data_IF_479210607763
#
_entry.id   IF_479210607763
#
_cell.length_a   1.000
_cell.length_b   1.000
_cell.length_c   1.000
_cell.angle_alpha   90.00
_cell.angle_beta   90.00
_cell.angle_gamma   90.00
#
_symmetry.space_group_name_H-M   'P 1'
#
loop_
_entity.id
_entity.type
_entity.pdbx_description
1 polymer ?
#
# COMPACT_ATOMS: atom_id res chain seq x y z
N UNK A 1 7.70 -19.99 -0.78
CA UNK A 1 7.39 -18.77 0.33
C UNK A 1 6.10 -18.59 1.10
N UNK A 2 5.78 -18.37 2.62
CA UNK A 2 4.13 -17.84 2.27
C UNK A 2 4.04 -16.95 2.00
N UNK A 3 3.24 -16.03 0.80
CA UNK A 3 2.73 -15.16 0.11
C UNK A 3 1.92 -14.41 1.70
N UNK A 4 1.40 -14.66 2.00
CA UNK A 4 0.65 -13.88 3.02
C UNK A 4 1.45 -12.80 4.13
N UNK A 5 2.64 -13.22 4.73
CA UNK A 5 3.88 -12.71 5.40
C UNK A 5 4.69 -11.33 4.30
N UNK A 6 4.42 -11.82 3.17
CA UNK A 6 4.88 -10.76 1.77
C UNK A 6 4.24 -9.48 1.89
N UNK A 7 3.05 -9.66 1.34
CA UNK A 7 1.81 -8.88 1.22
C UNK A 7 1.25 -8.04 2.32
N UNK A 8 1.14 -8.62 4.00
CA UNK A 8 1.36 -7.90 4.86
C UNK A 8 2.13 -7.04 5.59
N UNK A 9 3.52 -7.15 4.74
CA UNK A 9 5.00 -6.43 4.77
C UNK A 9 4.71 -5.22 3.98
N UNK A 10 4.30 -6.07 3.01
CA UNK A 10 3.63 -4.70 1.44
C UNK A 10 3.58 -3.31 2.09
N UNK A 11 2.45 -3.48 2.80
CA UNK A 11 1.08 -2.75 3.48
C UNK A 11 1.65 -1.92 4.66
N UNK A 12 2.12 -2.49 5.47
CA UNK A 12 2.78 -2.49 6.51
C UNK A 12 3.97 -1.12 6.35
N UNK A 13 4.82 -1.53 5.30
CA UNK A 13 5.74 -0.57 4.70
C UNK A 13 5.21 0.77 4.08
N UNK A 14 4.33 0.59 3.47
CA UNK A 14 3.57 1.68 2.59
C UNK A 14 2.73 2.46 4.43
N UNK A 15 2.42 2.02 4.97
CA UNK A 15 2.00 2.88 5.75
C UNK A 15 2.76 3.66 6.55
N UNK A 16 4.31 3.09 7.16
CA UNK A 16 5.48 3.54 7.01
C UNK A 16 5.91 4.59 6.51
N UNK A 17 6.06 4.43 5.12
CA UNK A 17 6.31 5.30 4.27
C UNK A 17 5.73 6.87 3.99
N UNK A 18 3.71 6.56 4.21
CA UNK A 18 3.31 7.95 3.79
C UNK A 18 3.16 8.41 5.72
N UNK A 19 3.04 7.72 6.71
CA UNK A 19 3.56 8.25 8.35
C UNK A 19 4.95 9.13 8.37
N UNK A 20 6.32 8.07 7.45
CA UNK A 20 7.28 9.23 7.46
C UNK A 20 7.08 10.59 6.67
N UNK A 21 6.43 10.47 5.52
CA UNK A 21 6.23 11.83 4.60
C UNK A 21 5.05 12.76 5.05
N UNK A 22 3.98 11.96 6.40
CA UNK A 22 3.77 13.19 7.11
C UNK A 22 4.02 13.77 8.09
N UNK A 23 5.31 13.17 8.87
CA UNK A 23 6.24 13.87 9.76
C UNK A 23 7.27 14.46 9.41
N UNK A 24 7.76 14.55 8.03
CA UNK A 24 8.46 15.27 7.40
C UNK A 24 8.24 16.56 6.67
N UNK A 25 6.46 16.55 6.36
CA UNK A 25 5.65 17.33 5.80
C UNK A 25 5.69 18.87 6.51
N UNK A 26 6.83 19.30 7.34
CA UNK A 26 7.41 20.84 7.53
C UNK A 26 5.99 21.66 8.27
N UNK A 27 5.32 20.95 8.85
CA UNK A 27 3.75 21.91 9.82
C UNK A 27 2.91 22.33 8.56
N UNK A 28 2.47 21.63 7.31
CA UNK A 28 1.85 21.70 6.94
C UNK A 28 0.90 21.01 7.20
N UNK A 29 -0.18 21.69 7.60
CA UNK A 29 -1.17 20.56 8.53
C UNK A 29 -2.51 19.88 7.31
N UNK A 30 -2.70 20.43 6.11
CA UNK A 30 -3.50 19.67 4.88
C UNK A 30 -2.59 18.81 4.56
N UNK A 31 -0.84 18.14 4.27
CA UNK A 31 -0.27 17.15 3.84
C UNK A 31 -0.18 16.41 4.99
N UNK A 32 0.01 16.95 6.75
CA UNK A 32 0.19 16.13 7.74
C UNK A 32 -0.89 14.91 7.75
N UNK A 33 -2.05 15.70 7.71
CA UNK A 33 -3.75 14.81 7.66
C UNK A 33 -3.53 13.73 6.37
N UNK A 34 -3.57 14.35 5.49
CA UNK A 34 -3.65 14.08 3.87
C UNK A 34 -2.50 12.42 4.15
N UNK A 35 -1.48 12.73 4.74
CA UNK A 35 -0.75 11.52 4.37
C UNK A 35 -0.59 10.51 5.67
N UNK A 36 -1.28 11.42 6.57
CA UNK A 36 -1.99 9.84 8.22
C UNK A 36 -2.87 9.27 7.51
N UNK A 37 -4.01 9.87 7.08
CA UNK A 37 -5.29 9.30 6.48
C UNK A 37 -5.11 7.92 5.36
N UNK A 38 -3.55 8.39 4.67
CA UNK A 38 -3.10 7.36 3.87
C UNK A 38 -2.20 6.25 4.45
N UNK A 39 -1.37 6.57 4.98
CA UNK A 39 -1.23 5.69 6.27
C UNK A 39 -1.95 4.80 6.97
N UNK A 40 -2.75 5.39 7.59
CA UNK A 40 -3.66 4.42 8.31
C UNK A 40 -4.35 3.26 7.62
N UNK A 41 -5.07 3.62 6.21
CA UNK A 41 -5.60 3.13 5.52
C UNK A 41 -4.78 1.99 5.12
N UNK A 42 -3.62 1.81 4.67
CA UNK A 42 -2.85 0.97 4.34
C UNK A 42 -2.76 0.01 5.36
N UNK A 43 -1.97 0.59 6.91
CA UNK A 43 -1.86 0.19 7.82
C UNK A 43 -3.48 -0.81 8.25
N UNK A 44 -4.84 -0.39 7.89
CA UNK A 44 -6.00 -1.17 8.01
C UNK A 44 -6.03 -2.06 7.38
N UNK A 45 -5.28 -2.11 6.05
CA UNK A 45 -5.37 -3.46 4.63
C UNK A 45 -4.12 -4.04 5.79
N UNK A 46 -3.21 -4.05 5.95
CA UNK A 46 -1.97 -4.96 6.88
C UNK A 46 -2.76 -5.88 7.80
N UNK A 47 -3.31 -5.31 8.84
CA UNK A 47 -4.64 -5.93 9.89
C UNK A 47 -5.59 -6.57 9.29
N UNK A 48 -6.06 -6.32 8.33
CA UNK A 48 -7.17 -7.12 7.74
C UNK A 48 -7.07 -8.07 6.80
N UNK A 49 -5.61 -7.96 6.54
CA UNK A 49 -5.30 -9.02 5.85
C UNK A 49 -4.38 -10.35 6.64
N UNK A 50 -3.79 -9.50 7.79
CA UNK A 50 -3.34 -10.55 8.27
C UNK A 50 -4.38 -11.08 8.97
N UNK A 51 -5.43 -10.86 9.06
CA UNK A 51 -6.69 -11.65 9.90
C UNK A 51 -7.21 -12.40 9.27
N UNK A 52 -7.09 -12.60 8.02
CA UNK A 52 -7.57 -13.09 6.81
C UNK A 52 -9.12 -12.91 6.25
N UNK A 53 -9.41 -11.64 6.78
CA UNK A 53 -10.90 -10.87 6.08
C UNK A 53 -11.08 -10.76 4.59
N UNK A 54 -11.90 -11.41 4.01
CA UNK A 54 -12.27 -10.70 2.98
C UNK A 54 -12.85 -10.27 1.78
N UNK A 55 -13.35 -9.22 2.71
CA UNK A 55 -13.19 -8.30 2.28
C UNK A 55 -11.63 -7.07 2.06
N UNK A 56 -11.17 -7.11 2.82
CA UNK A 56 -9.41 -6.55 2.45
C UNK A 56 -8.63 -7.31 1.47
N UNK A 57 -8.56 -8.63 1.33
CA UNK A 57 -8.29 -9.12 0.38
C UNK A 57 -8.73 -8.85 -0.54
N UNK A 58 -10.36 -8.39 -1.26
CA UNK A 58 -10.68 -8.32 -2.16
C UNK A 58 -10.53 -7.15 -2.82
N UNK A 59 -10.28 -6.13 -1.60
CA UNK A 59 -10.38 -4.89 -2.01
C UNK A 59 -8.51 -4.45 -2.18
N UNK A 60 -7.62 -5.44 -1.79
CA UNK A 60 -6.25 -4.65 -1.91
C UNK A 60 -5.62 -4.62 -3.26
N UNK A 61 -6.00 -5.53 -4.49
CA UNK A 61 -5.99 -5.06 -5.64
C UNK A 61 -5.86 -3.51 -6.02
N UNK A 62 -7.13 -3.47 -5.73
CA UNK A 62 -7.61 -2.28 -6.32
C UNK A 62 -6.83 -1.26 -5.18
N UNK A 63 -6.53 -1.23 -4.51
CA UNK A 63 -5.56 -0.25 -3.38
C UNK A 63 -4.14 -0.29 -3.92
N UNK A 64 -3.74 -1.03 -4.31
CA UNK A 64 -2.03 -1.72 -4.75
C UNK A 64 -2.23 -0.69 -6.49
N UNK A 65 -3.26 -0.93 -6.98
CA UNK A 65 -3.35 -0.16 -8.41
C UNK A 65 -3.89 1.03 -8.43
N UNK A 66 -4.38 1.51 -6.98
CA UNK A 66 -4.24 2.89 -6.80
C UNK A 66 -3.25 3.62 -6.37
N UNK A 67 -2.41 3.00 -6.09
CA UNK A 67 -0.98 3.48 -5.67
C UNK A 67 -0.81 3.74 -6.68
N UNK A 68 -0.39 2.54 -7.59
CA UNK A 68 0.48 2.45 -8.90
C UNK A 68 0.13 3.66 -9.60
N UNK A 69 -1.40 3.76 -10.17
CA UNK A 69 -1.89 4.97 -10.60
C UNK A 69 -1.28 6.20 -10.46
N UNK A 70 -1.39 6.64 -8.73
CA UNK A 70 -0.87 7.81 -7.91
C UNK A 70 1.08 8.31 -8.57
N UNK A 71 1.64 7.12 -8.47
CA UNK A 71 2.80 6.93 -7.92
C UNK A 71 3.22 7.59 -9.65
N UNK A 72 2.61 6.71 -10.39
CA UNK A 72 2.47 6.97 -12.30
C UNK A 72 1.98 8.61 -12.52
N UNK A 73 1.12 9.26 -11.72
CA UNK A 73 0.84 10.21 -11.91
C UNK A 73 1.61 11.26 -11.64
N UNK A 74 2.08 11.07 -10.39
CA UNK A 74 2.98 11.72 -10.00
C UNK A 74 4.69 12.06 -10.89
N UNK A 75 5.22 11.19 -11.21
CA UNK A 75 6.24 10.47 -12.22
C UNK A 75 6.13 12.12 -13.08
N UNK A 76 4.74 11.53 -13.79
CA UNK A 76 4.33 12.80 -14.59
C UNK A 76 4.46 13.62 -14.55
N UNK A 77 4.18 14.34 -13.66
CA UNK A 77 4.34 15.34 -12.93
C UNK A 77 5.82 15.97 -12.68
N UNK A 78 6.39 15.31 -11.92
CA UNK A 78 7.80 15.53 -11.58
C UNK A 78 8.68 13.89 -11.13
N UNK A 79 9.59 13.99 -11.74
CA UNK A 79 10.44 12.52 -11.40
C UNK A 79 10.72 13.04 -9.72
N UNK A 80 10.30 11.76 -8.84
CA UNK A 80 10.72 11.93 -7.30
C UNK A 80 11.32 10.90 -7.23
N UNK A 81 12.13 10.05 -6.37
CA UNK A 81 12.35 8.87 -6.03
C UNK A 81 11.22 8.37 -5.32
N UNK A 82 10.48 8.97 -4.48
CA UNK A 82 9.62 8.52 -3.75
C UNK A 82 8.58 8.17 -4.25
N UNK A 83 8.48 8.89 -5.55
CA UNK A 83 6.91 8.54 -6.90
C UNK A 83 7.59 7.12 -7.37
N UNK A 84 8.68 6.88 -7.78
CA UNK A 84 9.21 5.82 -8.48
C UNK A 84 8.96 4.59 -7.55
N UNK A 85 9.58 4.84 -6.35
CA UNK A 85 9.43 3.55 -5.36
C UNK A 85 8.06 3.62 -5.34
N UNK A 86 7.15 4.12 -4.77
CA UNK A 86 5.52 3.64 -4.73
C UNK A 86 4.82 2.98 -5.90
N UNK A 87 5.47 3.58 -6.92
CA UNK A 87 5.14 2.61 -8.43
C UNK A 87 5.47 1.52 -8.74
N UNK A 88 6.49 1.25 -8.14
CA UNK A 88 7.18 0.03 -8.29
C UNK A 88 6.82 -1.45 -7.08
N UNK A 89 6.79 -0.99 -5.86
CA UNK A 89 6.47 -1.48 -4.79
C UNK A 89 5.02 -1.57 -5.64
N UNK A 90 3.73 -0.44 -5.02
CA UNK A 90 2.56 -1.00 -5.74
C UNK A 90 2.80 -1.91 -7.57
N UNK A 91 3.27 -1.86 -8.09
CA UNK A 91 2.99 -2.86 -9.30
C UNK A 91 3.77 -4.38 -8.88
N UNK A 92 4.75 -4.50 -7.70
CA UNK A 92 4.87 -6.01 -7.13
C UNK A 92 3.66 -6.40 -6.50
N UNK A 93 3.65 -5.40 -5.74
CA UNK A 93 2.13 -6.36 -4.81
C UNK A 93 0.92 -6.61 -5.89
N UNK A 94 0.66 -5.49 -6.90
CA UNK A 94 -0.56 -5.73 -7.59
C UNK A 94 -0.12 -7.04 -8.56
N UNK A 95 1.57 -7.61 -9.34
CA UNK A 95 1.45 -8.32 -9.37
C UNK A 95 1.27 -9.55 -8.46
N UNK A 96 1.56 -10.01 -7.45
CA UNK A 96 1.54 -10.77 -6.15
C UNK A 96 -0.24 -11.18 -6.01
N UNK A 97 -0.77 -9.81 -5.95
CA UNK A 97 -2.64 -9.81 -5.83
C UNK A 97 -3.30 -10.37 -6.55
N UNK A 98 -2.60 -10.52 -7.99
CA UNK A 98 -3.56 -11.14 -9.67
C UNK A 98 -3.13 -12.39 -9.32
N UNK A 99 -2.31 -13.01 -8.54
CA UNK A 99 -2.40 -14.57 -7.97
C UNK A 99 -3.83 -15.25 -7.57
N UNK A 100 -5.09 -16.21 -7.54
CA UNK A 100 -6.01 -16.19 -7.00
C UNK A 100 -5.48 -16.96 -6.14
N UNK A 101 -4.54 -18.24 -6.67
CA UNK A 101 -3.82 -19.18 -4.90
C UNK A 101 -3.33 -18.25 -3.81
N UNK A 102 -2.94 -17.16 -4.42
CA UNK A 102 -2.34 -15.87 -3.21
C UNK A 102 -3.26 -15.83 -2.42
N UNK A 103 -4.69 -14.87 -3.08
CA UNK A 103 -5.37 -14.58 -2.45
C UNK A 103 -6.53 -15.74 -2.00
N UNK A 104 -6.28 -16.33 -2.53
CA UNK A 104 -6.92 -17.94 -1.81
C UNK A 104 -6.48 -18.03 0.10
N UNK A 105 -4.75 -18.56 -0.39
CA UNK A 105 -4.16 -18.23 1.16
C UNK A 105 -4.31 -17.09 1.67
N UNK A 106 -4.40 -15.67 1.77
CA UNK A 106 -4.81 -14.42 1.80
C UNK A 106 -5.94 -14.37 3.22
N UNK A 107 -7.29 -15.42 2.66
CA UNK A 107 -8.38 -15.38 3.44
C UNK A 107 -8.04 -16.52 4.90
N UNK A 108 -7.07 -17.65 4.40
CA UNK A 108 -6.89 -18.20 5.42
C UNK A 108 -6.36 -17.76 6.85
N UNK A 109 -7.06 -18.28 8.03
CA UNK A 109 -6.68 -17.78 9.31
C UNK A 109 -4.94 -17.63 9.78
#
# INVERSE_FOLDING_TARGET
>A
MQPKPIVVSFFTLLAFFFYGIAAISGGETTNLIGYSIIGTIHLAFALGLWRGLEIFVNLSAYLALLDMLFGLLWIMVGLSFPAATLTLLSALALFILMDEDVRSELKMP
#
